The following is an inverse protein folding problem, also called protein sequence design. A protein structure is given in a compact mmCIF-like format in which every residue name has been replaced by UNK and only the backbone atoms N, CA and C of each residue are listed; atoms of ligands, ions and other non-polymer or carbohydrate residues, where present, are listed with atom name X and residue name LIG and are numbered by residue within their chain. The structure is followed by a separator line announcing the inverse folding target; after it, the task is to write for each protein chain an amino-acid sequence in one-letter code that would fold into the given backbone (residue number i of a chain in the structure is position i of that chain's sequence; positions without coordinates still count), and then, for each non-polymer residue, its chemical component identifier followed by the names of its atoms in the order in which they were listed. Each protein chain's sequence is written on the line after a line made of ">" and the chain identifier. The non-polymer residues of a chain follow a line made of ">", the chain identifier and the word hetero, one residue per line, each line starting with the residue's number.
data_IF_128598148818
#
_entry.id   IF_128598148818
#
_cell.length_a   1.000
_cell.length_b   1.000
_cell.length_c   1.000
_cell.angle_alpha   90.00
_cell.angle_beta   90.00
_cell.angle_gamma   90.00
#
_symmetry.space_group_name_H-M   'P 1'
#
loop_
_entity.id
_entity.type
_entity.pdbx_description
1 polymer ?
#
# COMPACT_ATOMS: atom_id res chain seq x y z
N UNK A 1 7.16 9.40 2.11
CA UNK A 1 6.25 10.03 2.44
C UNK A 1 5.64 10.39 1.48
N UNK A 2 4.30 10.76 0.96
CA UNK A 2 3.36 11.35 -0.09
C UNK A 2 3.40 12.58 0.21
N UNK A 3 4.37 13.44 -1.03
CA UNK A 3 3.89 14.95 -1.28
C UNK A 3 2.94 15.46 -2.51
N UNK A 4 1.56 15.64 -2.14
CA UNK A 4 0.76 16.52 -3.20
C UNK A 4 0.73 18.11 -2.68
N UNK A 5 0.47 18.70 -4.11
CA UNK A 5 0.25 20.00 -4.41
C UNK A 5 -0.58 20.18 -4.46
N UNK A 6 -1.63 20.93 -3.26
CA UNK A 6 -3.19 21.23 -3.35
C UNK A 6 -3.53 22.56 -3.60
N UNK A 7 -4.36 23.37 -4.48
CA UNK A 7 -4.28 24.51 -4.33
C UNK A 7 -2.93 25.19 -4.35
N UNK A 8 -2.93 26.28 -2.75
CA UNK A 8 -1.98 26.76 -2.44
C UNK A 8 -1.50 26.36 -0.90
N UNK A 9 -1.63 24.97 -0.71
CA UNK A 9 -1.23 23.73 -0.22
C UNK A 9 -0.37 22.82 -0.55
N UNK A 10 0.34 22.39 0.13
CA UNK A 10 1.60 21.04 0.09
C UNK A 10 1.04 20.48 1.19
N UNK A 11 0.61 18.93 0.95
CA UNK A 11 0.33 17.66 1.87
C UNK A 11 1.11 16.98 2.08
N UNK A 12 1.39 16.45 2.59
CA UNK A 12 2.52 16.08 3.39
C UNK A 12 1.94 14.49 4.15
N UNK A 13 1.63 13.29 3.37
CA UNK A 13 1.06 11.93 3.87
C UNK A 13 2.25 10.95 4.60
N UNK A 14 2.31 10.69 5.25
CA UNK A 14 3.36 9.55 6.05
C UNK A 14 3.26 7.76 5.46
N UNK A 15 3.91 7.61 5.25
CA UNK A 15 3.60 5.95 4.80
C UNK A 15 3.25 5.15 5.96
N UNK A 16 2.84 5.27 6.78
CA UNK A 16 2.32 4.13 7.67
C UNK A 16 0.72 5.12 7.93
N UNK A 17 0.43 5.96 7.88
CA UNK A 17 -0.83 6.78 8.15
C UNK A 17 -1.64 6.42 6.30
N UNK A 18 -1.02 6.52 5.61
CA UNK A 18 -1.75 5.72 4.48
C UNK A 18 -2.01 4.44 4.51
N UNK A 19 -0.97 3.32 4.99
CA UNK A 19 -1.57 2.20 5.22
C UNK A 19 -2.37 1.91 6.25
N UNK A 20 -2.18 2.68 7.64
CA UNK A 20 -3.62 2.53 8.26
C UNK A 20 -4.76 2.69 7.81
N UNK A 21 -4.96 3.80 6.65
CA UNK A 21 -6.17 4.20 6.08
C UNK A 21 -6.46 2.86 5.05
N UNK A 22 -5.13 2.30 4.27
CA UNK A 22 -5.41 1.00 3.70
C UNK A 22 -6.27 0.07 4.53
N UNK A 23 -6.18 -0.56 5.73
CA UNK A 23 -6.57 -1.19 6.80
C UNK A 23 -7.77 -0.77 7.22
N UNK A 24 -8.12 0.56 7.32
CA UNK A 24 -9.40 0.89 7.78
C UNK A 24 -10.33 0.66 6.36
N UNK A 25 -9.57 0.95 5.17
CA UNK A 25 -10.48 0.28 4.05
C UNK A 25 -11.06 -0.92 3.80
N UNK A 26 -9.99 -1.78 3.93
CA UNK A 26 -9.98 -3.01 4.20
C UNK A 26 -11.28 -4.17 5.19
N UNK A 27 -11.25 -2.79 6.19
CA UNK A 27 -11.98 -3.22 7.62
C UNK A 27 -13.79 -3.44 6.83
N UNK A 28 -13.96 -2.45 6.16
CA UNK A 28 -15.22 -1.78 5.48
C UNK A 28 -15.09 -2.63 4.26
N UNK A 29 -14.42 -3.59 3.79
CA UNK A 29 -14.55 -3.65 2.70
C UNK A 29 -15.38 -5.01 2.45
N UNK A 30 -16.34 -5.63 1.40
CA UNK A 30 -16.91 -6.71 1.00
C UNK A 30 -18.27 -6.52 1.59
N UNK A 31 -19.37 -7.73 1.38
CA UNK A 31 -20.65 -7.41 1.97
C UNK A 31 -21.89 -6.79 0.66
N UNK A 32 -21.28 -6.21 -0.26
CA UNK A 32 -21.91 -5.63 -1.57
C UNK A 32 -21.62 -6.17 -2.97
N UNK A 33 -22.34 -6.44 -3.60
CA UNK A 33 -22.07 -6.41 -5.53
C UNK A 33 -21.08 -7.50 -5.44
N UNK A 34 -21.44 -8.65 -4.61
CA UNK A 34 -20.47 -9.68 -4.71
C UNK A 34 -19.19 -9.71 -4.26
N UNK A 35 -18.79 -9.06 -3.24
CA UNK A 35 -17.50 -8.92 -2.85
C UNK A 35 -17.53 -9.56 -1.34
N UNK A 36 -16.54 -10.17 -1.12
CA UNK A 36 -16.35 -11.37 -0.19
C UNK A 36 -15.73 -10.18 0.80
N UNK A 37 -16.02 -10.39 2.40
CA UNK A 37 -15.26 -9.62 3.40
C UNK A 37 -13.63 -10.07 3.44
N UNK A 38 -12.81 -9.39 3.39
CA UNK A 38 -11.44 -9.77 3.88
C UNK A 38 -11.66 -11.76 4.81
N UNK A 39 -10.58 -12.40 4.54
CA UNK A 39 -11.06 -13.50 5.43
C UNK A 39 -11.92 -14.54 5.12
N UNK A 40 -13.59 -14.03 4.64
CA UNK A 40 -15.06 -14.82 4.20
C UNK A 40 -15.07 -15.30 2.82
N UNK A 41 -13.64 -15.74 2.24
CA UNK A 41 -13.77 -16.77 1.08
C UNK A 41 -14.10 -18.15 1.30
N UNK A 42 -14.39 -19.01 0.84
CA UNK A 42 -15.28 -20.19 0.73
C UNK A 42 -14.39 -21.39 1.29
N UNK A 43 -14.93 -22.25 2.26
CA UNK A 43 -13.67 -23.16 2.96
C UNK A 43 -12.83 -22.52 3.86
N UNK A 44 -12.99 -20.80 4.58
CA UNK A 44 -12.38 -20.42 5.22
C UNK A 44 -12.90 -21.29 6.87
N UNK A 45 -12.02 -21.70 7.75
CA UNK A 45 -12.11 -22.31 8.81
C UNK A 45 -12.29 -21.74 9.94
N UNK A 46 -11.81 -19.99 9.61
CA UNK A 46 -12.08 -19.53 10.93
C UNK A 46 -12.13 -17.76 10.02
N UNK A 47 -13.08 -17.26 9.68
CA UNK A 47 -13.47 -16.40 9.12
C UNK A 47 -13.19 -15.04 9.83
N UNK A 48 -13.62 -14.81 10.76
CA UNK A 48 -13.08 -13.64 11.95
C UNK A 48 -11.73 -13.31 11.97
N UNK A 49 -10.96 -14.96 12.79
CA UNK A 49 -9.66 -14.43 12.64
C UNK A 49 -8.86 -14.28 11.10
N UNK A 50 -8.78 -14.78 10.16
CA UNK A 50 -8.85 -14.68 9.19
C UNK A 50 -8.98 -12.94 8.66
N UNK A 51 -10.15 -12.26 9.01
CA UNK A 51 -9.94 -11.22 8.59
C UNK A 51 -9.46 -10.50 9.81
N UNK A 52 -8.89 -10.45 10.51
CA UNK A 52 -8.64 -9.73 11.82
C UNK A 52 -7.33 -9.82 11.17
N UNK A 53 -6.45 -10.50 10.84
CA UNK A 53 -4.80 -10.85 10.49
C UNK A 53 -4.55 -10.44 9.10
N UNK A 54 -5.86 -10.47 8.17
CA UNK A 54 -5.39 -9.81 6.68
C UNK A 54 -5.84 -7.98 7.02
N UNK A 55 -6.94 -7.81 7.79
CA UNK A 55 -7.02 -6.14 8.10
C UNK A 55 -5.74 -5.39 8.58
N UNK A 56 -5.03 -6.14 9.87
CA UNK A 56 -4.05 -6.14 10.62
C UNK A 56 -3.17 -5.82 9.18
N UNK A 57 -2.36 -6.91 8.73
CA UNK A 57 -1.59 -6.47 7.38
C UNK A 57 -1.52 -5.82 6.52
N UNK A 58 -2.71 -5.21 6.10
CA UNK A 58 -2.99 -3.96 5.74
C UNK A 58 -2.89 -2.99 5.64
N UNK A 59 -3.14 -2.67 7.77
CA UNK A 59 -3.00 -1.58 7.90
C UNK A 59 -1.49 -1.34 8.60
N UNK A 60 -0.79 -2.58 8.71
CA UNK A 60 0.75 -2.50 8.97
C UNK A 60 1.62 -2.54 7.83
N UNK A 61 1.10 -2.72 6.12
CA UNK A 61 1.99 -3.15 5.29
C UNK A 61 3.22 -1.60 5.34
N UNK A 62 3.11 -0.51 5.63
CA UNK A 62 4.37 0.13 5.56
C UNK A 62 4.84 0.45 7.21
N UNK A 63 4.59 -0.29 7.98
CA UNK A 63 5.13 -0.04 9.24
C UNK A 63 6.53 0.12 9.64
N UNK A 64 7.15 -0.14 8.62
CA UNK A 64 8.78 -0.22 8.60
C UNK A 64 9.69 1.27 8.10
N UNK A 65 8.41 2.28 8.12
CA UNK A 65 8.75 3.43 7.42
C UNK A 65 8.39 4.50 9.29
N UNK A 66 8.15 4.25 10.35
CA UNK A 66 8.37 5.00 10.86
C UNK A 66 9.49 5.62 11.71
N UNK A 67 10.69 4.74 11.96
CA UNK A 67 11.69 5.71 11.72
C UNK A 67 12.13 6.64 10.95
N UNK A 68 12.31 6.09 9.73
CA UNK A 68 12.63 6.71 8.57
C UNK A 68 11.68 7.89 8.46
N UNK A 69 10.32 8.35 8.57
CA UNK A 69 9.94 8.93 8.31
C UNK A 69 9.86 10.08 9.51
N UNK A 70 10.19 9.86 10.88
CA UNK A 70 10.50 10.81 11.89
C UNK A 70 11.91 11.32 11.65
N UNK A 71 12.82 11.35 10.78
CA UNK A 71 13.71 11.84 10.35
C UNK A 71 14.45 11.86 9.12
N UNK A 72 13.12 12.54 8.02
CA UNK A 72 13.04 12.18 6.65
C UNK A 72 14.08 12.77 5.41
N UNK A 73 14.51 12.29 4.70
CA UNK A 73 15.16 12.84 3.52
C UNK A 73 14.56 14.28 2.94
N UNK A 74 15.34 15.33 2.48
CA UNK A 74 14.92 16.66 2.53
C UNK A 74 15.34 16.75 1.35
N UNK A 75 13.93 17.04 0.60
CA UNK A 75 14.26 18.01 -0.80
C UNK A 75 14.71 19.39 -0.81
N UNK A 76 15.72 19.21 -1.82
CA UNK A 76 16.54 20.75 -2.13
C UNK A 76 15.31 21.74 -3.15
N UNK A 77 14.47 20.89 -3.73
CA UNK A 77 13.83 21.76 -4.26
C UNK A 77 12.55 22.64 -3.52
N UNK A 78 12.43 22.21 -2.12
CA UNK A 78 11.33 23.04 -1.40
C UNK A 78 11.57 23.07 0.53
N UNK A 79 12.88 22.26 0.49
CA UNK A 79 13.34 22.03 2.03
C UNK A 79 12.17 21.18 2.79
N UNK A 80 11.02 20.86 2.37
CA UNK A 80 10.53 19.31 3.19
C UNK A 80 10.93 18.18 2.66
N UNK A 81 10.44 17.40 3.31
CA UNK A 81 10.26 16.08 3.08
C UNK A 81 10.47 15.88 1.09
N UNK A 82 11.22 14.35 1.29
CA UNK A 82 11.05 14.11 -0.49
C UNK A 82 9.48 12.94 -0.25
N UNK A 83 9.19 13.60 -1.49
CA UNK A 83 7.87 13.11 -1.98
C UNK A 83 8.94 11.23 -2.85
N UNK A 84 7.50 10.48 -2.48
CA UNK A 84 7.97 9.38 -3.24
C UNK A 84 8.70 9.29 -4.45
N UNK A 85 7.94 10.10 -5.15
CA UNK A 85 8.61 10.53 -6.57
C UNK A 85 9.53 10.85 -6.88
N UNK A 86 10.07 11.87 -5.93
CA UNK A 86 11.37 12.79 -5.29
C UNK A 86 12.63 11.50 -5.21
N UNK A 87 11.98 10.26 -4.52
CA UNK A 87 12.84 9.54 -3.99
C UNK A 87 13.38 8.46 -4.96
N UNK A 88 12.29 8.22 -5.79
CA UNK A 88 12.64 7.17 -6.90
C UNK A 88 13.53 7.36 -8.29
N UNK A 89 13.96 8.33 -8.12
CA UNK A 89 15.02 9.17 -9.13
C UNK A 89 16.17 8.99 -8.67
N UNK A 90 17.28 8.84 -9.54
CA UNK A 90 18.45 8.47 -9.59
C UNK A 90 19.02 9.26 -8.55
N UNK A 91 20.25 8.89 -7.41
CA UNK A 91 21.29 9.79 -7.15
C UNK A 91 22.50 10.28 -8.13
N UNK A 92 22.58 11.37 -8.02
CA UNK A 92 23.52 12.34 -9.27
C UNK A 92 24.51 11.36 -9.16
N UNK A 93 25.39 10.68 -10.41
CA UNK A 93 26.49 9.77 -10.26
C UNK A 93 25.98 8.49 -10.04
N UNK A 94 24.93 8.12 -9.33
CA UNK A 94 24.70 6.59 -9.13
C UNK A 94 23.44 5.86 -9.91
N UNK A 95 23.43 4.39 -10.07
CA UNK A 95 22.41 4.02 -10.29
C UNK A 95 21.51 3.34 -8.94
N UNK A 96 21.79 3.77 -7.90
CA UNK A 96 20.76 4.29 -6.67
C UNK A 96 20.48 5.24 -6.78
N UNK A 97 18.80 4.92 -6.06
CA UNK A 97 17.94 5.69 -5.82
C UNK A 97 17.74 5.94 -4.61
N UNK A 98 17.48 7.20 -4.18
CA UNK A 98 17.43 7.13 -2.56
C UNK A 98 15.92 6.39 -2.07
N UNK A 99 14.88 6.04 -2.94
CA UNK A 99 14.59 5.20 -2.03
C UNK A 99 15.05 3.56 -1.93
N UNK A 100 15.96 3.10 -2.59
CA UNK A 100 16.42 1.83 -2.42
C UNK A 100 17.74 2.08 -1.15
N UNK A 101 18.09 3.13 -0.75
CA UNK A 101 19.00 3.45 0.45
C UNK A 101 18.23 3.13 1.35
N UNK A 102 18.37 1.81 2.06
CA UNK A 102 17.54 1.63 3.31
C UNK A 102 16.59 1.22 2.84
N UNK A 103 15.58 1.03 1.36
CA UNK A 103 14.39 0.58 1.11
C UNK A 103 14.03 -1.06 1.44
N UNK A 104 15.28 -1.87 1.57
CA UNK A 104 15.29 -3.10 1.67
C UNK A 104 15.03 -3.43 3.49
N UNK A 105 15.36 -2.75 3.96
CA UNK A 105 15.40 -3.18 5.41
C UNK A 105 14.50 -2.36 5.96
N UNK A 106 13.45 -1.31 5.80
CA UNK A 106 12.18 -0.96 5.94
C UNK A 106 11.39 -2.09 5.85
N UNK A 107 11.58 -2.80 4.68
CA UNK A 107 10.48 -3.84 4.57
C UNK A 107 10.94 -4.94 5.76
N UNK A 108 11.67 -5.50 5.65
CA UNK A 108 12.54 -6.93 6.70
C UNK A 108 11.92 -6.14 8.20
N UNK A 109 12.40 -4.70 8.14
CA UNK A 109 12.23 -4.36 9.94
C UNK A 109 10.70 -4.06 10.13
N UNK A 110 9.74 -3.95 9.02
CA UNK A 110 8.35 -3.52 9.32
C UNK A 110 7.68 -5.13 9.61
N UNK A 111 8.18 -5.54 8.80
CA UNK A 111 7.85 -7.24 8.59
C UNK A 111 8.06 -8.24 9.94
N UNK A 112 9.18 -8.59 10.43
CA UNK A 112 9.98 -8.57 11.68
C UNK A 112 9.26 -8.72 12.75
N UNK A 113 8.33 -7.13 12.96
CA UNK A 113 7.70 -6.31 13.88
C UNK A 113 6.96 -6.79 13.93
N UNK A 114 5.96 -7.58 13.40
CA UNK A 114 4.28 -8.32 13.59
C UNK A 114 4.61 -9.63 13.31
N UNK A 115 5.88 -10.07 13.15
CA UNK A 115 5.82 -11.81 12.39
C UNK A 115 5.87 -12.56 13.99
N UNK A 116 6.06 -12.29 14.71
CA UNK A 116 6.14 -12.51 16.16
C UNK A 116 4.46 -13.24 16.63
N UNK A 117 3.26 -11.75 16.77
CA UNK A 117 2.11 -11.99 16.94
C UNK A 117 1.42 -12.12 15.87
N UNK A 118 1.52 -11.76 14.73
CA UNK A 118 0.95 -11.95 13.54
C UNK A 118 1.51 -12.19 11.97
N UNK A 119 1.55 -13.68 12.32
CA UNK A 119 2.54 -14.50 11.19
C UNK A 119 2.07 -14.50 9.84
N UNK A 120 0.53 -14.27 9.53
CA UNK A 120 -0.28 -14.12 8.53
C UNK A 120 -0.03 -12.59 7.58
N UNK A 121 -0.30 -11.62 8.63
CA UNK A 121 0.05 -10.37 8.27
C UNK A 121 1.33 -10.10 7.55
N UNK A 122 2.35 -10.13 8.34
CA UNK A 122 3.80 -10.42 8.30
C UNK A 122 3.85 -10.85 6.60
N UNK A 123 3.14 -12.36 6.43
CA UNK A 123 3.25 -13.02 5.39
C UNK A 123 2.83 -11.90 4.23
N UNK A 124 1.71 -11.73 4.26
CA UNK A 124 0.93 -10.49 3.25
C UNK A 124 1.83 -9.54 2.48
N UNK A 125 2.69 -8.97 3.67
CA UNK A 125 3.41 -7.42 3.79
C UNK A 125 5.01 -7.94 2.75
N UNK A 126 4.96 -9.54 3.49
CA UNK A 126 6.35 -10.09 2.21
C UNK A 126 6.06 -9.90 1.10
N UNK A 127 5.05 -10.57 0.80
CA UNK A 127 4.65 -10.74 -0.50
C UNK A 127 4.19 -10.00 -1.43
N UNK A 128 3.40 -8.53 -0.73
CA UNK A 128 3.18 -7.12 -1.13
C UNK A 128 4.74 -6.69 -1.64
N UNK A 129 5.93 -6.56 -0.74
CA UNK A 129 7.08 -6.17 -1.31
C UNK A 129 7.97 -6.67 -1.76
N UNK A 130 7.69 -8.10 -2.45
CA UNK A 130 8.45 -9.25 -2.99
C UNK A 130 7.48 -8.59 -4.20
N UNK A 131 6.14 -8.45 -4.75
CA UNK A 131 5.56 -8.10 -5.96
C UNK A 131 5.74 -7.20 -6.27
N UNK A 132 6.08 -5.99 -5.43
CA UNK A 132 6.39 -4.29 -5.64
C UNK A 132 8.23 -4.61 -6.55
N UNK A 133 8.86 -5.46 -6.61
CA UNK A 133 9.83 -5.62 -7.07
C UNK A 133 10.23 -6.71 -8.09
N UNK A 134 9.69 -7.66 -8.17
CA UNK A 134 9.78 -8.91 -8.77
C UNK A 134 9.25 -8.73 -10.34
N UNK A 135 7.88 -7.72 -10.28
CA UNK A 135 7.41 -7.60 -11.60
C UNK A 135 8.76 -7.00 -12.33
N UNK A 136 9.34 -6.57 -11.96
CA UNK A 136 10.54 -5.74 -13.11
C UNK A 136 11.33 -7.07 -13.71
N UNK A 137 11.57 -8.36 -13.33
CA UNK A 137 12.43 -9.18 -13.36
C UNK A 137 10.82 -10.53 -14.70
N UNK A 138 11.10 -10.55 -15.63
CA UNK A 138 10.26 -11.49 -16.73
C UNK A 138 10.34 -12.99 -16.02
N UNK A 139 11.29 -13.27 -15.94
CA UNK A 139 12.03 -14.64 -15.02
C UNK A 139 11.26 -14.90 -13.64
N UNK A 140 11.15 -14.12 -13.03
CA UNK A 140 9.88 -14.02 -11.77
C UNK A 140 8.42 -14.16 -11.80
N UNK A 141 8.23 -13.68 -12.91
CA UNK A 141 6.60 -13.67 -13.42
C UNK A 141 6.16 -15.09 -13.56
N UNK A 142 4.90 -14.93 -12.97
CA UNK A 142 4.17 -16.61 -13.74
C UNK A 142 3.63 -16.59 -14.96
N UNK A 143 2.97 -17.13 -15.18
CA UNK A 143 1.76 -17.15 -16.69
C UNK A 143 0.94 -16.15 -16.66
N UNK A 144 0.50 -15.92 -15.71
CA UNK A 144 -0.67 -14.80 -15.59
C UNK A 144 -0.19 -13.70 -14.35
N UNK A 145 1.20 -13.45 -14.64
CA UNK A 145 2.22 -12.28 -13.95
C UNK A 145 1.17 -11.28 -13.83
N UNK A 146 0.55 -10.40 -15.24
CA UNK A 146 -0.31 -9.11 -14.60
C UNK A 146 -1.05 -9.26 -13.56
N UNK A 147 -1.68 -10.28 -12.67
CA UNK A 147 -2.43 -10.29 -11.45
C UNK A 147 -1.81 -9.35 -10.56
N UNK A 148 -0.27 -9.89 -10.18
CA UNK A 148 0.68 -9.60 -9.60
C UNK A 148 1.15 -8.06 -9.08
N UNK A 149 0.61 -7.45 -10.58
CA UNK A 149 1.25 -6.21 -10.46
C UNK A 149 0.09 -5.10 -10.01
N UNK A 150 1.39 -4.45 -9.34
CA UNK A 150 0.43 -3.14 -8.60
C UNK A 150 -0.22 -2.46 -9.51
N UNK A 151 -1.55 -1.97 -8.78
CA UNK A 151 -2.07 -1.11 -9.58
C UNK A 151 -1.48 0.75 -10.32
N UNK A 152 -0.65 1.21 -8.62
CA UNK A 152 0.42 2.22 -9.73
C UNK A 152 1.93 2.16 -9.80
N UNK A 153 2.09 0.72 -9.41
CA UNK A 153 3.48 1.00 -9.16
C UNK A 153 4.11 -0.35 -10.13
N UNK A 154 3.18 -0.88 -10.78
CA UNK A 154 3.37 -1.88 -11.44
C UNK A 154 3.49 -1.83 -13.09
N UNK A 155 3.30 -0.88 -13.36
CA UNK A 155 3.84 -0.75 -15.05
C UNK A 155 5.25 -1.18 -15.10
N UNK A 156 5.88 -1.94 -16.38
CA UNK A 156 7.12 -2.25 -16.63
C UNK A 156 8.05 -1.11 -16.31
N UNK A 157 7.83 0.43 -16.57
CA UNK A 157 8.64 1.48 -16.76
C UNK A 157 9.02 1.83 -14.69
N UNK A 158 7.47 1.91 -14.31
CA UNK A 158 7.55 1.95 -12.99
C UNK A 158 8.37 1.13 -12.36
N UNK A 159 7.94 0.30 -12.27
CA UNK A 159 8.64 -1.55 -11.45
C UNK A 159 10.42 -0.59 -12.11
N UNK A 160 10.67 -0.88 -12.99
CA UNK A 160 11.71 -0.61 -13.50
C UNK A 160 12.86 0.03 -12.94
N UNK A 161 11.87 1.11 -12.63
CA UNK A 161 12.54 2.39 -11.67
C UNK A 161 12.90 2.47 -10.34
N UNK A 162 12.04 1.07 -9.76
CA UNK A 162 12.75 0.73 -8.40
C UNK A 162 13.43 -0.19 -8.02
N UNK A 163 14.25 -1.09 -9.22
CA UNK A 163 15.43 -2.02 -9.06
C UNK A 163 16.57 -1.17 -8.67
N UNK A 164 16.84 0.42 -9.68
CA UNK A 164 18.50 0.45 -9.07
C UNK A 164 19.42 -0.84 -9.45
N UNK A 165 20.23 -0.94 -8.44
CA UNK A 165 20.84 -2.22 -8.15
C UNK A 165 20.16 -3.83 -8.74
N UNK A 166 19.99 -4.24 -9.69
CA UNK A 166 19.72 -5.45 -10.21
C UNK A 166 19.92 -6.53 -8.86
N UNK A 167 21.62 -7.19 -8.62
CA UNK A 167 21.90 -7.93 -7.49
C UNK A 167 21.42 -7.67 -6.03
N UNK A 168 21.27 -6.49 -5.93
CA UNK A 168 20.94 -6.29 -4.50
C UNK A 168 19.50 -6.77 -4.76
N UNK A 169 18.47 -6.34 -5.33
CA UNK A 169 17.08 -6.26 -5.30
C UNK A 169 16.60 -7.58 -5.52
N UNK A 170 17.45 -8.68 -6.38
CA UNK A 170 17.43 -9.84 -6.54
C UNK A 170 17.71 -10.60 -5.00
N UNK A 171 19.08 -10.47 -3.91
CA UNK A 171 19.06 -10.90 -3.04
C UNK A 171 18.03 -10.64 -2.12
N UNK A 172 17.54 -9.56 -2.18
CA UNK A 172 16.27 -8.87 -1.21
C UNK A 172 15.22 -9.68 -1.46
N UNK A 173 14.88 -9.98 -3.07
CA UNK A 173 13.74 -11.03 -3.27
C UNK A 173 13.67 -12.60 -3.02
N UNK A 174 15.26 -12.93 -2.83
CA UNK A 174 15.69 -14.57 -2.23
C UNK A 174 15.11 -14.06 -0.48
N UNK A 175 15.59 -13.04 -0.44
CA UNK A 175 15.50 -13.06 1.53
C UNK A 175 14.29 -13.06 1.38
N UNK A 176 13.12 -12.55 1.15
CA UNK A 176 11.46 -12.75 1.28
C UNK A 176 11.41 -13.73 0.78
N UNK A 177 11.24 -14.54 -0.13
CA UNK A 177 11.49 -15.80 -0.60
C UNK A 177 11.50 -17.16 0.54
N UNK A 178 12.37 -16.76 0.93
CA UNK A 178 12.87 -17.44 2.37
C UNK A 178 12.05 -17.27 3.54
N UNK A 179 11.86 -15.92 3.41
CA UNK A 179 11.17 -15.60 5.33
C UNK A 179 9.30 -15.95 4.85
N UNK A 180 8.70 -16.19 3.80
CA UNK A 180 7.75 -16.32 3.13
C UNK A 180 7.51 -17.65 3.22
N UNK A 181 8.64 -18.60 3.24
CA UNK A 181 8.74 -20.38 3.63
C UNK A 181 8.58 -20.34 5.09
N UNK A 182 9.09 -19.53 5.55
CA UNK A 182 9.56 -19.86 7.38
C UNK A 182 8.23 -19.68 8.09
N UNK A 183 7.51 -18.35 7.85
CA UNK A 183 6.02 -17.67 7.79
C UNK A 183 5.32 -18.79 7.15
N UNK A 184 5.41 -19.29 6.38
CA UNK A 184 3.98 -20.86 5.62
C UNK A 184 4.69 -21.88 6.34
N UNK A 185 5.77 -22.05 6.62
CA UNK A 185 5.63 -23.32 7.35
C UNK A 185 5.45 -23.38 9.30
N UNK A 186 5.45 -21.94 9.37
CA UNK A 186 4.73 -21.63 11.10
C UNK A 186 3.30 -21.73 10.87
N UNK A 187 2.53 -20.87 9.87
CA UNK A 187 1.21 -21.32 9.63
C UNK A 187 0.30 -22.68 9.43
N UNK A 188 1.28 -23.34 8.74
CA UNK A 188 0.81 -24.55 8.27
C UNK A 188 0.65 -25.78 9.68
N UNK A 189 0.95 -25.26 10.68
CA UNK A 189 1.01 -25.92 11.91
C UNK A 189 -0.64 -25.05 12.85
N UNK A 190 -0.68 -24.26 12.96
CA UNK A 190 -1.66 -24.10 13.37
C UNK A 190 -3.16 -24.26 12.35
N UNK A 191 -4.13 -25.37 12.75
CA UNK A 191 -5.33 -26.04 12.56
C UNK A 191 -6.28 -24.45 11.38
N UNK A 192 -6.06 -23.49 12.41
CA UNK A 192 -7.05 -22.76 11.88
C UNK A 192 -6.02 -21.63 10.95
N UNK A 193 -4.97 -21.64 10.66
CA UNK A 193 -4.14 -20.63 9.84
C UNK A 193 -3.96 -21.66 8.61
N UNK A 194 -3.62 -22.41 8.72
CA UNK A 194 -3.10 -23.80 7.71
C UNK A 194 -3.82 -23.43 6.11
N UNK A 195 -5.17 -23.66 6.00
CA UNK A 195 -5.64 -23.51 4.90
C UNK A 195 -5.56 -21.94 4.13
N UNK A 196 -5.43 -20.78 5.11
CA UNK A 196 -5.51 -19.54 4.95
C UNK A 196 -3.62 -19.32 4.14
N UNK A 197 -2.76 -19.91 3.90
CA UNK A 197 -1.55 -20.01 3.00
C UNK A 197 -1.89 -20.99 1.73
N UNK A 198 -3.51 -21.08 1.56
CA UNK A 198 -3.49 -21.86 0.44
C UNK A 198 -3.77 -20.87 -0.78
N UNK A 199 -3.08 -20.79 -2.38
CA UNK A 199 -3.17 -19.85 -3.26
C UNK A 199 -4.47 -19.34 -3.24
N UNK A 200 -5.81 -20.01 -3.16
CA UNK A 200 -7.12 -19.78 -3.42
C UNK A 200 -7.77 -19.09 -2.40
N UNK A 201 -6.84 -18.83 -1.47
CA UNK A 201 -6.95 -17.78 0.35
C UNK A 201 -6.07 -16.88 -0.32
N UNK A 202 -4.96 -16.93 -0.04
CA UNK A 202 -3.35 -16.20 0.24
C UNK A 202 -3.86 -15.43 -1.35
N UNK A 203 -3.83 -15.28 -2.43
CA UNK A 203 -3.78 -14.36 -3.50
C UNK A 203 -4.71 -13.74 -2.99
N UNK A 204 -5.97 -13.74 -3.27
CA UNK A 204 -6.95 -12.89 -3.09
C UNK A 204 -6.52 -11.72 -1.96
N UNK A 205 -6.20 -11.75 -0.83
CA UNK A 205 -5.45 -11.27 0.64
C UNK A 205 -4.21 -10.35 0.11
N UNK A 206 -3.43 -10.97 -0.95
CA UNK A 206 -2.43 -9.80 -1.55
C UNK A 206 -2.63 -9.14 -2.64
N UNK A 207 -3.45 -9.54 -3.24
CA UNK A 207 -4.07 -8.40 -4.41
C UNK A 207 -5.03 -7.50 -3.63
N UNK A 208 -5.84 -8.03 -2.38
CA UNK A 208 -6.96 -6.59 -1.56
C UNK A 208 -5.53 -5.75 -0.71
N UNK A 209 -4.12 -6.10 -0.41
CA UNK A 209 -3.30 -5.31 -0.02
C UNK A 209 -2.80 -4.37 -1.05
N UNK A 210 -2.84 -4.95 -2.27
CA UNK A 210 -2.34 -4.25 -3.56
C UNK A 210 -3.40 -2.78 -3.81
N UNK A 211 -4.45 -3.46 -3.52
CA UNK A 211 -6.05 -2.84 -4.03
C UNK A 211 -6.22 -1.23 -2.79
N UNK A 212 -5.49 -2.02 -1.66
CA UNK A 212 -6.35 -0.94 -0.97
C UNK A 212 -4.59 -0.17 -0.15
N UNK A 213 -3.95 -0.02 -0.49
CA UNK A 213 -2.53 0.43 -0.97
C UNK A 213 -3.27 1.78 -1.92
N UNK A 214 -3.03 1.20 -3.00
CA UNK A 214 -3.52 2.07 -4.34
C UNK A 214 -4.77 2.97 -3.76
N UNK A 215 -5.97 2.55 -3.44
CA UNK A 215 -6.60 3.47 -3.10
C UNK A 215 -6.24 4.69 -2.35
N UNK A 216 -5.67 4.32 -0.94
CA UNK A 216 -4.92 5.19 -0.64
C UNK A 216 -3.85 6.08 -0.97
N UNK A 217 -3.05 5.45 -1.83
CA UNK A 217 -2.07 6.14 -2.25
C UNK A 217 -2.80 6.97 -3.62
N UNK A 218 -3.92 7.25 -4.10
CA UNK A 218 -4.44 8.31 -5.01
C UNK A 218 -5.34 9.34 -3.88
N UNK A 219 -5.68 9.19 -2.58
CA UNK A 219 -6.23 10.00 -1.71
C UNK A 219 -4.87 10.70 -1.23
N UNK A 220 -3.87 10.39 -0.77
CA UNK A 220 -2.31 10.72 -0.24
C UNK A 220 -1.89 11.67 -1.27
N UNK A 221 -1.98 11.52 -2.97
CA UNK A 221 -1.33 12.03 -3.87
C UNK A 221 -2.44 13.26 -4.42
N UNK A 222 -3.86 13.39 -3.81
CA UNK A 222 -4.66 13.91 -4.15
C UNK A 222 -4.93 13.75 -5.78
N UNK A 223 -4.78 12.30 -6.57
CA UNK A 223 -5.21 12.01 -7.57
C UNK A 223 -6.67 12.21 -8.03
N UNK A 224 -6.75 13.06 -8.96
CA UNK A 224 -7.66 13.41 -10.27
C UNK A 224 -8.05 12.71 -10.77
N UNK A 225 -7.35 11.80 -11.73
CA UNK A 225 -7.66 10.81 -13.03
C UNK A 225 -8.52 9.81 -12.50
N UNK A 226 -9.29 9.25 -13.85
CA UNK A 226 -9.91 8.11 -13.57
C UNK A 226 -9.05 6.89 -13.65
N UNK A 227 -9.13 5.62 -12.69
CA UNK A 227 -8.20 4.39 -12.92
C UNK A 227 -9.37 3.69 -13.14
N UNK A 228 -9.11 2.54 -13.76
CA UNK A 228 -9.76 1.09 -13.99
C UNK A 228 -8.92 0.61 -13.16
N UNK A 229 -9.56 -0.59 -12.26
CA UNK A 229 -8.48 -0.73 -11.26
C UNK A 229 -9.04 -2.79 -11.69
N UNK A 230 -7.97 -3.63 -12.24
CA UNK A 230 -8.81 -4.67 -13.11
C UNK A 230 -7.96 -5.82 -11.94
N UNK A 231 -8.97 -6.83 -12.22
CA UNK A 231 -8.62 -8.20 -11.36
C UNK A 231 -8.51 -7.81 -10.03
N UNK A 232 -9.35 -7.51 -9.36
CA UNK A 232 -10.28 -7.64 -8.07
C UNK A 232 -11.16 -8.57 -7.83
N UNK A 233 -10.78 -9.63 -6.80
CA UNK A 233 -11.18 -10.16 -6.36
C UNK A 233 -12.76 -10.13 -5.37
N UNK A 234 -14.00 -10.81 -6.70
CA UNK A 234 -14.66 -10.69 -5.47
C UNK A 234 -15.44 -11.67 -4.65
N UNK A 235 -16.19 -12.86 -4.65
CA UNK A 235 -15.83 -14.17 -4.21
C UNK A 235 -14.94 -14.98 -3.58
N UNK A 236 -13.95 -15.28 -5.10
CA UNK A 236 -12.79 -15.45 -4.77
C UNK A 236 -11.80 -15.44 -5.62
N UNK A 237 -10.81 -16.07 -5.88
CA UNK A 237 -9.34 -15.58 -7.08
C UNK A 237 -9.96 -15.66 -8.32
N UNK A 238 -10.76 -16.88 -8.43
CA UNK A 238 -11.02 -16.90 -10.22
C UNK A 238 -12.49 -15.92 -10.37
N UNK A 239 -13.18 -15.40 -9.46
CA UNK A 239 -14.24 -14.17 -9.49
C UNK A 239 -13.38 -13.36 -9.87
N UNK A 240 -12.80 -12.08 -10.51
CA UNK A 240 -12.62 -10.84 -10.58
C UNK A 240 -13.78 -10.04 -11.45
N UNK A 241 -13.28 -8.88 -10.55
CA UNK A 241 -13.96 -8.07 -11.77
C UNK A 241 -12.84 -6.90 -11.52
N UNK A 242 -13.46 -5.67 -13.08
CA UNK A 242 -12.88 -4.40 -12.66
C UNK A 242 -13.24 -3.18 -11.70
N UNK A 243 -13.01 -2.41 -11.52
CA UNK A 243 -13.59 -1.64 -10.26
C UNK A 243 -13.55 -0.30 -10.93
N UNK A 244 -13.64 0.81 -11.46
CA UNK A 244 -13.68 2.39 -11.98
C UNK A 244 -14.06 3.03 -10.83
N UNK A 245 -12.88 3.92 -11.13
CA UNK A 245 -12.19 4.85 -9.48
C UNK A 245 -12.70 6.29 -9.98
N UNK A 246 -13.50 7.08 -10.33
CA UNK A 246 -13.83 8.25 -10.73
C UNK A 246 -13.97 9.27 -9.59
N UNK A 247 -12.75 10.07 -9.14
CA UNK A 247 -13.09 11.34 -8.55
C UNK A 247 -13.87 12.41 -8.92
N UNK A 248 -15.21 12.74 -8.57
CA UNK A 248 -16.24 13.51 -8.64
C UNK A 248 -16.65 14.92 -8.18
N UNK A 249 -15.83 15.21 -7.20
CA UNK A 249 -15.41 16.48 -6.79
C UNK A 249 -14.05 16.07 -5.75
N UNK A 250 -13.51 17.20 -5.19
CA UNK A 250 -12.33 17.15 -4.59
C UNK A 250 -12.18 16.44 -3.48
N UNK A 251 -13.38 15.90 -2.65
CA UNK A 251 -13.48 14.91 -1.54
C UNK A 251 -14.41 13.72 -1.53
N UNK A 252 -15.33 13.41 -2.95
CA UNK A 252 -15.72 12.73 -2.87
C UNK A 252 -15.54 11.38 -3.96
N UNK A 253 -15.33 10.32 -3.90
CA UNK A 253 -14.67 8.72 -5.29
C UNK A 253 -16.02 8.33 -5.24
N UNK A 254 -16.30 7.99 -6.55
CA UNK A 254 -17.50 7.32 -6.89
C UNK A 254 -16.55 6.00 -7.16
N UNK A 255 -17.47 4.80 -7.00
CA UNK A 255 -16.44 3.46 -7.15
C UNK A 255 -17.90 2.93 -7.57
N UNK A 256 -17.56 2.00 -9.28
CA UNK A 256 -18.28 0.74 -9.92
C UNK A 256 -17.78 0.08 -10.14
N UNK A 257 -18.21 -1.52 -10.02
CA UNK A 257 -18.96 -1.35 -8.57
C UNK A 257 -18.47 -1.01 -7.18
N UNK A 258 -19.89 -0.54 -6.38
CA UNK A 258 -19.12 -0.21 -5.10
C UNK A 258 -18.83 -1.52 -4.04
N UNK A 259 -17.89 -1.69 -3.93
CA UNK A 259 -17.54 -2.59 -2.78
C UNK A 259 -17.60 -2.68 -1.00
N UNK A 260 -17.70 -1.60 -0.68
CA UNK A 260 -18.15 -1.34 1.02
C UNK A 260 -19.24 -1.70 1.75
N UNK A 261 -19.39 -2.21 2.78
CA UNK A 261 -20.40 -2.55 3.48
C UNK A 261 -21.72 -1.86 3.64
N UNK A 262 -21.06 -0.64 3.81
CA UNK A 262 -21.71 0.89 4.28
C UNK A 262 -21.68 1.45 3.42
N UNK A 263 -23.37 2.44 2.68
CA UNK A 263 -23.49 3.25 1.76
C UNK A 263 -22.42 4.76 2.49
N UNK A 264 -21.95 5.86 1.35
CA UNK A 264 -21.57 7.03 2.04
C UNK A 264 -20.39 6.12 2.22
N UNK A 265 -19.02 5.33 2.38
CA UNK A 265 -18.21 5.29 3.57
C UNK A 265 -17.10 6.55 3.78
N UNK A 266 -17.12 6.90 4.92
CA UNK A 266 -15.82 8.32 5.18
C UNK A 266 -15.00 8.14 5.54
N UNK A 267 -14.28 8.68 4.93
CA UNK A 267 -12.76 8.19 5.82
C UNK A 267 -11.58 9.08 6.05
N UNK A 268 -11.11 9.53 7.10
CA UNK A 268 -10.05 10.44 7.21
C UNK A 268 -8.56 9.92 7.23
N UNK A 269 -7.89 10.73 6.44
CA UNK A 269 -6.72 10.49 6.18
C UNK A 269 -5.70 11.59 7.25
N UNK A 270 -4.64 11.13 7.81
CA UNK A 270 -4.05 12.42 8.66
C UNK A 270 -2.68 12.67 7.74
N UNK A 271 -3.02 14.06 7.87
CA UNK A 271 -1.82 14.82 6.78
C UNK A 271 -1.66 16.04 7.11
N UNK A 272 0.16 16.40 6.99
CA UNK A 272 0.20 17.19 7.54
C UNK A 272 0.09 18.59 6.42
N UNK A 273 -0.25 19.54 6.58
CA UNK A 273 -0.56 20.61 5.61
C UNK A 273 0.36 22.22 6.11
N UNK A 274 1.22 22.39 4.61
CA UNK A 274 1.62 23.25 4.53
C UNK A 274 1.57 24.46 3.97
N UNK A 275 1.16 25.59 3.90
CA UNK A 275 0.75 26.70 3.26
C UNK A 275 1.94 27.00 2.23
N UNK A 276 1.70 27.17 1.20
CA UNK A 276 2.72 27.41 0.29
C UNK A 276 3.48 28.66 0.34
N UNK A 277 3.06 29.56 0.87
CA UNK A 277 3.28 31.12 1.53
C UNK A 277 4.20 31.25 2.68
N UNK A 278 3.74 29.91 3.01
CA UNK A 278 4.58 29.92 4.75
C UNK A 278 6.65 28.94 4.14
N UNK A 279 6.53 28.40 3.08
CA UNK A 279 7.64 27.94 2.97
C UNK A 279 9.06 28.89 3.02
N UNK A 280 8.72 29.23 4.43
CA UNK A 280 10.33 29.81 5.52
C UNK A 280 11.28 29.06 5.00
N UNK A 281 12.19 29.37 4.17
CA UNK A 281 13.38 28.64 3.86
C UNK A 281 14.34 28.97 4.70
N UNK A 282 14.25 29.89 5.58
CA UNK A 282 15.01 30.06 6.90
C UNK A 282 14.78 29.60 8.21
N UNK A 283 13.95 28.50 8.03
CA UNK A 283 13.55 27.50 9.36
C UNK A 283 14.01 26.21 8.94
N UNK A 284 14.80 25.28 10.07
CA UNK A 284 14.73 24.12 9.86
C UNK A 284 13.97 23.20 9.27
N UNK A 285 14.45 22.40 7.86
CA UNK A 285 13.60 21.67 7.54
C UNK A 285 12.78 20.74 8.34
N UNK A 286 13.37 20.05 9.60
CA UNK A 286 12.26 19.18 10.60
C UNK A 286 11.50 20.46 11.14
N UNK A 287 11.85 21.43 11.36
CA UNK A 287 11.10 22.47 12.19
C UNK A 287 10.25 22.61 11.58
N UNK A 288 9.91 22.76 10.23
CA UNK A 288 8.94 23.41 9.51
C UNK A 288 7.88 21.84 9.05
N UNK A 289 8.60 20.80 9.24
CA UNK A 289 8.01 19.43 9.22
C UNK A 289 6.88 19.17 10.55
N UNK A 290 7.67 19.58 11.63
CA UNK A 290 7.00 19.32 12.91
C UNK A 290 6.13 20.32 13.94
N UNK A 291 6.38 21.36 12.96
CA UNK A 291 5.39 22.68 12.73
C UNK A 291 3.87 23.19 12.66
N UNK A 292 4.06 21.89 11.11
CA UNK A 292 2.95 22.19 10.28
C UNK A 292 1.87 21.13 11.12
N UNK A 293 0.63 21.73 10.90
CA UNK A 293 -0.20 21.08 11.51
C UNK A 293 -0.93 19.95 11.49
N UNK A 294 -0.87 19.05 12.19
CA UNK A 294 -1.62 17.15 11.28
C UNK A 294 -2.55 17.89 11.44
N UNK A 295 -3.45 17.04 10.41
CA UNK A 295 -5.04 17.67 9.85
C UNK A 295 -5.79 16.32 9.42
N UNK A 296 -6.71 16.10 10.01
CA UNK A 296 -7.38 15.19 9.10
C UNK A 296 -8.41 15.49 7.99
N UNK A 297 -7.63 14.88 6.75
CA UNK A 297 -8.43 15.39 5.46
C UNK A 297 -9.70 14.29 5.27
N UNK A 298 -10.97 14.42 5.18
CA UNK A 298 -11.89 13.53 5.25
C UNK A 298 -12.00 13.49 3.74
N UNK A 299 -12.53 12.32 3.20
CA UNK A 299 -13.00 11.64 1.92
C UNK A 299 -14.55 10.69 1.94
N UNK A 300 -14.90 11.29 0.99
CA UNK A 300 -16.43 10.27 1.19
C UNK A 300 -16.69 8.90 -0.37
N UNK A 301 -16.34 7.58 -0.23
CA UNK A 301 -16.92 7.23 -1.19
C UNK A 301 -18.24 6.47 -0.98
N UNK A 302 -18.58 6.79 -2.13
CA UNK A 302 -20.00 6.66 -2.68
C UNK A 302 -20.21 5.30 -4.09
N UNK A 303 -21.23 4.83 -4.22
CA UNK A 303 -21.83 4.48 -5.05
C UNK A 303 -22.22 5.07 -6.34
N UNK A 304 -22.04 4.70 -7.87
CA UNK A 304 -22.10 5.52 -8.96
C UNK A 304 -23.93 5.37 -8.73
N UNK A 305 -24.50 6.85 -8.91
CA UNK A 305 -26.10 6.34 -9.13
C UNK A 305 -26.56 6.16 -10.78
N UNK A 306 -27.35 4.94 -10.60
CA UNK A 306 -27.99 5.00 -11.41
C UNK A 306 -28.45 5.83 -12.14
#
# INVERSE_FOLDING_TARGET
>A
MFKAHVDNEIWLVQQPHHAQLSGFLAAHWGGRNGFAKPGHYAGATDPARWRDEVVLGIAEHDNGWWETEAMPLISEQDGLPMGVGEAAKPIAGTELTQWLTGGFDRWLNGIRRIAGPHPYGALLISMHAYWLYAVAFEDLLPRDGEHYRHFIFGAPEVAAGFVGDEAKTRAFLDEQTQLQAELKERLSRDPIMARAIEPEHLEPHVRLLQLMDSMSVFLALNDSDEHELPGVPRGSWNDRCSITWTRRDARTIVLDPYPFEVDALRVSMPTRVVPTHELDRDRPPLTRLHGAPLQSIEFTFVERSS
#
